data_IF_777067550779
#
_entry.id   IF_777067550779
#
_cell.length_a   1.000
_cell.length_b   1.000
_cell.length_c   1.000
_cell.angle_alpha   90.00
_cell.angle_beta   90.00
_cell.angle_gamma   90.00
#
_symmetry.space_group_name_H-M   'P 1'
#
loop_
_entity.id
_entity.type
_entity.pdbx_description
1 polymer ?
#
# COMPACT_ATOMS: atom_id res chain seq x y z
N UNK A 1 13.80 6.27 40.37
CA UNK A 1 13.13 6.43 38.85
C UNK A 1 12.56 7.22 38.25
N UNK A 2 13.17 8.13 37.15
CA UNK A 2 13.09 9.10 36.42
C UNK A 2 11.78 8.69 35.46
N UNK A 3 10.21 8.91 35.79
CA UNK A 3 9.11 9.08 34.85
C UNK A 3 9.42 9.76 33.72
N UNK A 4 9.76 9.28 32.60
CA UNK A 4 9.87 9.89 31.32
C UNK A 4 8.25 10.12 30.95
N UNK A 5 7.66 11.39 31.15
CA UNK A 5 6.56 11.87 30.61
C UNK A 5 6.70 12.21 29.30
N UNK A 6 6.57 11.60 28.44
CA UNK A 6 5.73 12.14 27.05
C UNK A 6 4.89 13.55 27.02
N UNK A 7 5.24 14.59 26.45
CA UNK A 7 4.39 15.25 26.30
C UNK A 7 3.41 15.65 25.61
N UNK A 8 2.99 14.16 25.11
CA UNK A 8 2.42 14.00 23.86
C UNK A 8 1.60 12.52 24.44
N UNK A 9 0.10 12.74 24.52
CA UNK A 9 -0.84 12.40 25.53
C UNK A 9 -1.28 11.19 24.44
N UNK A 10 -1.62 11.03 23.21
CA UNK A 10 -2.20 10.43 22.10
C UNK A 10 -1.46 9.40 21.25
N UNK A 11 0.09 9.19 21.29
CA UNK A 11 0.98 8.47 21.13
C UNK A 11 0.71 6.99 20.57
N UNK A 12 0.75 7.30 18.85
CA UNK A 12 0.13 5.96 18.38
C UNK A 12 -0.74 5.29 18.43
N UNK A 13 -1.88 6.70 18.75
CA UNK A 13 -3.43 6.41 18.78
C UNK A 13 -4.19 6.94 17.33
N UNK A 14 -5.66 6.23 17.55
CA UNK A 14 -6.61 7.15 16.19
C UNK A 14 -7.16 8.36 16.50
N UNK A 15 -6.34 9.13 17.91
CA UNK A 15 -6.54 10.59 18.35
C UNK A 15 -5.39 11.21 17.95
N UNK A 16 -4.07 10.72 17.15
CA UNK A 16 -3.17 11.14 17.09
C UNK A 16 -3.27 12.49 15.90
N UNK A 17 -3.87 13.33 15.97
CA UNK A 17 -5.07 14.38 15.04
C UNK A 17 -4.69 15.56 15.34
N UNK A 18 -4.00 16.13 16.70
CA UNK A 18 -3.67 17.25 17.37
C UNK A 18 -3.21 18.35 16.38
N UNK A 19 -2.20 18.17 15.49
CA UNK A 19 -1.75 18.84 14.75
C UNK A 19 -2.94 19.77 13.48
N UNK A 20 -3.41 19.10 13.25
CA UNK A 20 -4.69 19.55 12.72
C UNK A 20 -6.26 19.74 13.31
N UNK A 21 -5.89 19.64 14.20
CA UNK A 21 -7.18 19.74 15.36
C UNK A 21 -7.32 21.63 15.40
N UNK A 22 -6.25 22.42 15.34
CA UNK A 22 -5.81 23.73 15.57
C UNK A 22 -4.83 24.65 14.70
N UNK A 23 -5.69 25.32 14.06
CA UNK A 23 -4.52 26.26 13.26
C UNK A 23 -3.36 27.02 13.95
N UNK A 24 -3.30 26.91 15.11
CA UNK A 24 -2.57 27.55 16.18
C UNK A 24 -1.89 26.50 15.98
N UNK A 25 -2.10 25.43 16.57
CA UNK A 25 -0.98 24.39 16.93
C UNK A 25 0.15 23.41 15.68
N UNK A 26 -1.09 23.63 14.29
CA UNK A 26 -0.53 23.14 12.66
C UNK A 26 0.82 24.49 12.94
N UNK A 27 0.57 25.94 12.82
CA UNK A 27 1.47 26.88 12.72
C UNK A 27 2.78 26.81 13.53
N UNK A 28 2.19 26.54 15.24
CA UNK A 28 3.43 26.18 15.90
C UNK A 28 4.10 24.85 15.21
N UNK A 29 3.80 23.77 14.87
CA UNK A 29 4.40 22.81 14.05
C UNK A 29 5.33 22.94 12.48
N UNK A 30 4.34 24.03 12.35
CA UNK A 30 5.42 24.25 11.08
C UNK A 30 6.75 25.20 11.81
N UNK A 31 6.37 26.17 12.53
CA UNK A 31 7.53 26.97 12.99
C UNK A 31 8.91 25.99 13.85
N UNK A 32 8.37 25.36 14.65
CA UNK A 32 9.32 23.86 15.31
C UNK A 32 9.82 23.24 14.05
N UNK A 33 9.49 22.55 13.21
CA UNK A 33 9.66 21.84 12.39
C UNK A 33 10.84 22.77 11.45
N UNK A 34 10.11 23.45 11.18
CA UNK A 34 11.24 24.43 9.81
C UNK A 34 12.59 24.85 10.87
N UNK A 35 12.67 25.02 12.12
CA UNK A 35 13.64 25.32 13.42
C UNK A 35 14.93 23.78 13.22
N UNK A 36 13.99 22.81 13.42
CA UNK A 36 14.76 21.75 13.91
C UNK A 36 15.40 21.28 12.38
N UNK A 37 14.69 21.61 11.16
CA UNK A 37 15.25 21.32 9.91
C UNK A 37 16.14 22.18 9.63
N UNK A 38 15.98 23.17 9.95
CA UNK A 38 17.68 24.11 9.54
C UNK A 38 18.69 24.12 10.59
N UNK A 39 18.30 23.69 12.39
CA UNK A 39 19.19 23.00 12.63
C UNK A 39 19.99 22.09 12.12
N UNK A 40 19.40 20.83 12.38
CA UNK A 40 19.82 19.77 11.41
C UNK A 40 20.52 19.63 10.28
N UNK A 41 20.10 20.72 9.46
CA UNK A 41 21.21 20.88 8.10
C UNK A 41 22.33 21.77 8.38
N UNK A 42 22.66 22.29 9.86
CA UNK A 42 23.63 23.07 10.37
C UNK A 42 24.57 22.27 10.67
N UNK A 43 23.93 21.34 11.54
CA UNK A 43 24.81 20.09 12.28
C UNK A 43 25.36 19.12 11.31
N UNK A 44 24.77 19.17 10.13
CA UNK A 44 25.83 17.82 9.49
C UNK A 44 26.56 18.28 8.73
N UNK A 45 25.81 19.88 7.87
CA UNK A 45 26.88 20.68 7.02
C UNK A 45 28.26 20.86 8.10
N UNK A 46 27.89 21.10 9.20
CA UNK A 46 29.32 21.46 9.85
C UNK A 46 29.93 21.05 10.36
N UNK A 47 29.49 19.28 10.65
CA UNK A 47 30.09 17.81 10.83
C UNK A 47 30.71 17.51 9.24
N UNK A 48 30.12 17.54 8.22
CA UNK A 48 30.60 17.18 6.54
C UNK A 48 31.89 18.01 6.27
N UNK A 49 31.89 19.24 6.46
CA UNK A 49 32.63 20.48 5.96
C UNK A 49 33.29 20.88 6.75
N UNK A 50 33.74 20.57 8.43
CA UNK A 50 34.03 20.89 9.30
C UNK A 50 34.15 22.64 9.33
N UNK A 51 32.95 22.90 9.11
CA UNK A 51 32.49 24.44 9.61
C UNK A 51 32.92 25.40 8.33
N UNK A 52 33.34 24.83 7.33
CA UNK A 52 33.64 25.53 6.54
C UNK A 52 32.71 25.99 5.27
N UNK A 53 32.05 25.00 5.69
CA UNK A 53 30.86 25.91 4.61
C UNK A 53 29.59 26.50 5.36
N UNK A 54 28.99 27.33 5.27
CA UNK A 54 28.18 27.90 6.40
C UNK A 54 26.31 27.36 5.60
N UNK A 55 25.56 27.16 6.83
CA UNK A 55 24.35 26.91 6.74
C UNK A 55 23.63 27.80 6.30
N UNK A 56 23.84 28.40 6.11
CA UNK A 56 23.11 29.76 5.00
C UNK A 56 23.01 29.25 4.20
N UNK A 57 23.95 28.99 3.32
CA UNK A 57 24.31 28.61 2.00
C UNK A 57 23.19 27.71 1.70
N UNK A 58 22.33 27.14 2.12
CA UNK A 58 21.24 25.90 1.82
C UNK A 58 20.32 26.67 2.79
N UNK A 59 19.18 27.56 2.76
CA UNK A 59 18.32 28.22 3.56
C UNK A 59 17.28 26.93 3.29
N UNK A 60 16.59 26.28 4.66
CA UNK A 60 14.95 25.44 4.56
C UNK A 60 14.13 26.46 4.04
N UNK A 61 13.51 25.98 3.42
CA UNK A 61 11.89 26.48 2.58
C UNK A 61 11.09 26.21 3.57
N UNK A 62 10.62 27.47 4.17
CA UNK A 62 9.26 27.34 5.02
C UNK A 62 8.31 26.85 4.11
N UNK A 63 7.94 27.24 3.22
CA UNK A 63 6.49 27.20 2.63
C UNK A 63 6.63 25.41 1.94
N UNK A 64 7.81 25.21 1.49
CA UNK A 64 7.96 23.42 1.11
C UNK A 64 7.71 22.72 2.68
N UNK A 65 8.17 23.19 3.94
CA UNK A 65 7.95 22.66 5.21
C UNK A 65 6.40 22.67 5.46
N UNK A 66 5.86 23.96 5.23
CA UNK A 66 4.02 24.07 5.64
C UNK A 66 3.48 23.27 4.41
N UNK A 67 3.68 23.24 3.46
CA UNK A 67 3.39 21.81 2.44
C UNK A 67 3.34 20.82 2.76
N UNK A 68 4.89 20.21 3.31
CA UNK A 68 4.89 18.92 4.02
C UNK A 68 3.62 18.59 5.24
N UNK A 69 3.80 19.63 5.73
CA UNK A 69 2.71 19.43 7.22
C UNK A 69 1.00 19.41 6.64
N UNK A 70 1.30 19.81 5.52
CA UNK A 70 -0.42 20.07 5.51
C UNK A 70 -0.80 19.02 4.96
N UNK A 71 0.29 17.86 3.70
CA UNK A 71 -0.16 17.07 3.46
C UNK A 71 0.05 15.97 4.36
N UNK A 72 1.42 15.44 4.91
CA UNK A 72 0.96 14.68 5.97
C UNK A 72 0.27 14.06 7.27
N UNK A 73 -0.27 15.77 7.21
CA UNK A 73 -1.17 15.67 8.44
C UNK A 73 -2.81 15.64 8.16
N UNK A 74 -3.00 15.86 7.01
CA UNK A 74 -4.19 16.14 6.55
C UNK A 74 -5.22 14.72 6.89
N UNK A 75 -5.68 14.53 7.14
CA UNK A 75 -6.98 13.39 7.54
C UNK A 75 -6.81 12.77 6.30
N UNK A 76 -6.91 12.80 5.36
CA UNK A 76 -5.81 12.00 4.00
C UNK A 76 -5.01 12.29 3.17
N UNK A 77 -4.28 11.82 2.92
CA UNK A 77 -3.28 11.84 1.89
C UNK A 77 -3.64 12.57 0.33
N UNK A 78 -4.15 12.78 0.16
CA UNK A 78 -4.91 13.56 -1.04
C UNK A 78 -4.66 15.09 -1.07
N UNK A 79 -3.57 15.17 -1.10
CA UNK A 79 -3.40 16.61 -1.33
C UNK A 79 -2.71 17.25 -3.04
N UNK A 80 -2.40 18.30 -3.07
CA UNK A 80 -2.36 18.54 -4.24
C UNK A 80 -0.51 18.48 -4.61
N UNK A 81 0.04 18.14 -3.30
CA UNK A 81 1.31 18.45 -4.09
C UNK A 81 2.08 16.65 -3.67
N UNK A 82 0.83 15.98 -3.18
CA UNK A 82 1.44 14.36 -2.98
C UNK A 82 0.95 13.80 -4.14
N UNK A 83 0.10 14.39 -5.03
CA UNK A 83 -0.76 13.71 -5.97
C UNK A 83 -0.16 14.45 -7.21
N UNK A 84 0.72 15.31 -7.38
CA UNK A 84 1.63 15.77 -7.99
C UNK A 84 2.60 15.20 -8.68
N UNK A 85 3.18 14.20 -6.90
CA UNK A 85 4.16 13.50 -7.65
C UNK A 85 4.30 12.08 -7.08
N UNK A 86 3.05 11.47 -7.56
CA UNK A 86 2.65 9.89 -7.64
C UNK A 86 1.10 10.14 -7.88
N UNK A 87 0.85 10.62 -9.15
CA UNK A 87 -0.38 10.59 -9.60
C UNK A 87 -1.39 8.98 -10.06
N UNK A 88 0.21 8.00 -10.12
CA UNK A 88 -0.89 6.25 -10.36
C UNK A 88 -0.85 5.93 -9.02
N UNK A 89 -0.69 6.77 -7.93
CA UNK A 89 -1.18 5.88 -6.33
C UNK A 89 -2.46 6.95 -5.91
N UNK A 90 -3.10 7.73 -6.40
CA UNK A 90 -4.28 8.52 -6.13
C UNK A 90 -5.60 7.51 -5.52
N UNK A 91 -5.86 6.28 -5.59
CA UNK A 91 -6.77 5.40 -5.27
C UNK A 91 -6.85 4.98 -4.23
N UNK A 92 -5.32 4.69 -3.28
CA UNK A 92 -5.12 4.84 -2.20
C UNK A 92 -4.66 5.95 -1.08
N UNK A 93 -4.92 7.21 -1.89
CA UNK A 93 -4.67 8.25 -1.41
C UNK A 93 -6.28 8.63 -0.55
N UNK A 94 -7.10 8.30 -0.99
CA UNK A 94 -8.73 8.42 -0.70
C UNK A 94 -9.03 7.62 0.93
N UNK A 95 -8.32 6.47 0.91
CA UNK A 95 -8.29 6.22 2.44
C UNK A 95 -7.94 7.30 3.25
N UNK A 96 -8.10 6.84 4.41
CA UNK A 96 -7.59 7.31 5.91
C UNK A 96 -6.25 7.04 5.84
N UNK A 97 -5.64 8.00 6.49
CA UNK A 97 -3.78 8.43 7.28
C UNK A 97 -3.50 7.26 7.55
N UNK A 98 -2.96 6.18 6.85
CA UNK A 98 -2.09 5.14 8.00
C UNK A 98 -0.93 4.84 8.21
N UNK A 99 -0.43 5.00 8.83
CA UNK A 99 1.26 4.94 8.68
C UNK A 99 1.93 2.85 9.27
N UNK A 100 0.53 2.02 9.28
CA UNK A 100 0.92 1.09 9.83
C UNK A 100 1.62 0.30 8.38
N UNK A 101 2.87 -0.44 8.90
CA UNK A 101 3.56 -0.53 7.70
C UNK A 101 3.19 -2.10 6.92
N UNK A 102 2.35 -2.55 7.50
CA UNK A 102 1.89 -3.41 7.04
C UNK A 102 2.92 -4.87 7.39
N UNK A 103 1.75 -5.92 6.66
CA UNK A 103 2.39 -7.03 6.24
C UNK A 103 3.47 -7.20 5.58
N UNK A 104 4.66 -8.12 5.78
CA UNK A 104 5.34 -7.89 4.45
C UNK A 104 4.91 -8.29 3.02
N UNK A 105 5.39 -7.74 1.79
CA UNK A 105 5.34 -7.98 0.46
C UNK A 105 3.96 -6.81 0.00
N UNK A 106 3.48 -5.89 1.02
CA UNK A 106 2.59 -4.70 1.19
C UNK A 106 3.33 -3.68 1.63
N UNK A 107 3.65 -2.47 0.72
CA UNK A 107 4.53 -1.67 0.63
C UNK A 107 3.18 -0.16 1.18
N UNK A 108 3.71 0.31 2.41
CA UNK A 108 2.47 1.37 3.07
C UNK A 108 2.34 2.44 2.21
N UNK A 109 1.32 3.66 1.78
CA UNK A 109 1.60 4.57 1.22
C UNK A 109 2.52 5.58 1.79
N UNK A 110 2.71 5.60 2.78
CA UNK A 110 3.71 6.11 3.46
C UNK A 110 4.46 6.00 2.69
N UNK A 111 5.82 4.75 2.22
CA UNK A 111 6.62 4.37 1.77
C UNK A 111 6.29 4.84 0.33
N UNK A 112 5.95 5.22 -0.15
CA UNK A 112 5.63 5.24 -1.56
C UNK A 112 6.10 7.15 -1.98
N UNK A 113 5.03 7.79 -0.88
CA UNK A 113 5.32 9.37 0.11
C UNK A 113 6.63 9.51 -0.67
N UNK A 114 7.22 8.68 0.83
CA UNK A 114 8.71 9.36 1.01
C UNK A 114 9.94 8.93 -0.09
N UNK A 115 9.93 7.69 -0.40
CA UNK A 115 10.51 7.92 -1.36
C UNK A 115 10.40 8.45 -2.47
N UNK A 116 9.16 8.77 -2.94
CA UNK A 116 9.16 9.91 -4.02
C UNK A 116 9.66 11.14 -3.99
N UNK A 117 8.90 12.00 -2.58
CA UNK A 117 9.28 13.11 -2.03
C UNK A 117 11.05 13.10 -2.33
N UNK A 118 12.12 12.22 -1.60
CA UNK A 118 13.46 11.90 -1.41
C UNK A 118 13.41 11.96 -3.21
N UNK A 119 13.45 11.34 -3.87
CA UNK A 119 13.71 11.09 -5.07
C UNK A 119 13.71 12.86 -6.26
N UNK A 120 12.48 12.89 -5.93
CA UNK A 120 12.50 14.74 -6.47
C UNK A 120 13.25 15.55 -5.67
N UNK A 121 13.40 15.50 -4.13
CA UNK A 121 14.26 16.26 -3.57
C UNK A 121 15.41 16.12 -3.78
N UNK A 122 16.50 15.32 -4.00
CA UNK A 122 17.77 15.09 -4.47
C UNK A 122 18.12 14.19 -5.38
N UNK A 123 17.34 13.83 -6.30
CA UNK A 123 17.40 13.33 -7.72
C UNK A 123 17.85 14.23 -8.57
N UNK A 124 18.21 13.99 -9.72
CA UNK A 124 18.82 14.87 -10.51
C UNK A 124 18.41 14.10 -12.02
N UNK A 125 18.53 14.76 -13.10
CA UNK A 125 17.53 14.73 -14.10
C UNK A 125 18.44 15.24 -15.47
N UNK A 126 19.43 15.80 -15.01
CA UNK A 126 20.82 16.52 -16.00
C UNK A 126 21.13 15.51 -16.40
N UNK A 127 21.64 14.09 -15.29
CA UNK A 127 22.36 13.26 -16.38
C UNK A 127 21.75 12.38 -17.39
N UNK A 128 20.45 12.54 -17.35
CA UNK A 128 19.74 11.53 -18.32
C UNK A 128 18.71 12.59 -19.30
N UNK A 129 19.34 13.75 -19.81
CA UNK A 129 18.44 14.15 -21.06
C UNK A 129 18.07 13.32 -22.05
N UNK A 130 18.94 12.43 -22.50
CA UNK A 130 18.22 11.30 -23.85
C UNK A 130 17.20 10.11 -23.56
N UNK A 131 16.83 9.63 -22.01
CA UNK A 131 16.45 8.98 -21.38
C UNK A 131 14.93 9.12 -21.41
N UNK A 132 14.02 8.47 -22.17
CA UNK A 132 12.70 9.02 -22.54
C UNK A 132 11.48 7.67 -22.11
N UNK A 133 11.89 6.90 -22.14
CA UNK A 133 10.93 5.37 -21.34
C UNK A 133 11.91 5.29 -19.85
N UNK A 134 10.96 4.60 -19.78
CA UNK A 134 11.33 3.67 -17.95
C UNK A 134 12.33 2.69 -18.40
N UNK A 135 12.00 1.82 -19.07
CA UNK A 135 13.17 0.83 -19.89
C UNK A 135 14.54 0.81 -20.02
N UNK A 136 14.57 2.44 -20.83
CA UNK A 136 15.49 3.23 -20.89
C UNK A 136 16.49 3.63 -19.27
N UNK A 137 15.85 4.03 -18.81
CA UNK A 137 15.99 4.20 -17.18
C UNK A 137 16.26 2.86 -16.59
N UNK A 138 15.79 2.31 -16.80
CA UNK A 138 16.20 1.21 -15.99
C UNK A 138 17.64 -0.10 -16.65
N UNK A 139 17.69 -0.01 -17.89
CA UNK A 139 18.93 -0.51 -18.46
C UNK A 139 20.23 0.60 -17.74
N UNK A 140 20.34 1.71 -17.06
CA UNK A 140 21.30 2.30 -16.62
C UNK A 140 21.58 1.49 -15.30
N UNK A 141 20.92 0.72 -14.45
CA UNK A 141 21.16 0.53 -13.39
C UNK A 141 21.99 -0.75 -13.04
N UNK A 142 22.32 -1.76 -14.86
CA UNK A 142 23.65 -2.78 -14.25
C UNK A 142 24.45 -2.28 -13.86
N UNK A 143 25.42 -2.28 -13.08
CA UNK A 143 26.95 -2.34 -12.72
C UNK A 143 27.19 -0.69 -12.55
N UNK A 144 26.03 -0.22 -11.97
CA UNK A 144 26.32 0.80 -11.19
C UNK A 144 26.25 0.64 -9.66
N UNK A 145 27.23 0.78 -8.79
CA UNK A 145 27.38 0.77 -7.08
C UNK A 145 27.34 1.90 -6.63
N UNK A 146 27.39 3.49 -7.00
CA UNK A 146 26.81 4.77 -6.37
C UNK A 146 25.42 5.05 -6.74
N UNK A 147 24.90 4.52 -7.76
CA UNK A 147 23.53 5.74 -7.88
C UNK A 147 22.97 4.58 -8.53
N UNK A 148 21.51 4.75 -8.12
CA UNK A 148 20.33 4.28 -9.04
C UNK A 148 19.93 5.48 -9.76
N UNK A 149 19.32 5.06 -11.14
CA UNK A 149 18.54 5.04 -12.01
C UNK A 149 16.82 4.86 -11.95
N UNK A 150 15.92 5.99 -11.29
CA UNK A 150 14.35 5.36 -11.28
C UNK A 150 13.80 6.40 -12.26
N UNK A 151 12.93 5.82 -13.07
CA UNK A 151 11.65 6.35 -13.24
C UNK A 151 10.35 7.01 -12.60
N UNK A 152 10.47 8.45 -12.51
CA UNK A 152 9.64 9.07 -11.29
C UNK A 152 8.66 10.09 -11.77
N UNK A 153 8.00 10.24 -11.51
CA UNK A 153 6.59 11.44 -12.14
C UNK A 153 7.10 12.97 -11.77
N UNK A 154 7.58 13.82 -12.93
CA UNK A 154 7.87 15.52 -12.46
C UNK A 154 6.73 16.30 -12.47
N UNK A 155 6.19 16.30 -11.06
CA UNK A 155 5.23 17.76 -11.18
C UNK A 155 5.05 18.93 -11.74
N UNK A 156 6.29 19.31 -11.80
CA UNK A 156 6.75 20.71 -12.27
C UNK A 156 6.69 20.56 -13.76
N UNK A 157 7.12 19.51 -14.80
CA UNK A 157 7.39 19.38 -15.99
C UNK A 157 5.97 18.62 -16.44
N UNK A 158 4.98 17.62 -15.48
CA UNK A 158 3.92 17.35 -16.01
C UNK A 158 4.56 15.91 -16.56
N UNK A 159 5.82 15.62 -16.74
CA UNK A 159 5.81 14.21 -17.29
C UNK A 159 6.75 13.46 -15.94
N UNK A 160 7.13 11.87 -16.63
CA UNK A 160 8.24 11.42 -16.06
C UNK A 160 9.35 11.34 -16.84
N UNK A 161 10.54 11.37 -15.65
CA UNK A 161 11.73 11.61 -16.27
C UNK A 161 12.71 10.79 -15.16
N UNK A 162 13.87 10.52 -16.06
CA UNK A 162 14.74 9.03 -15.31
C UNK A 162 15.38 10.03 -14.29
N UNK A 163 15.42 9.58 -13.48
CA UNK A 163 16.18 10.38 -12.22
C UNK A 163 17.42 9.63 -11.73
N UNK A 164 18.76 10.34 -11.58
CA UNK A 164 19.76 9.88 -11.07
C UNK A 164 20.01 10.22 -9.42
N UNK A 165 20.23 9.28 -8.94
CA UNK A 165 19.78 9.50 -7.59
C UNK A 165 20.45 8.67 -6.31
N UNK A 166 20.61 8.63 -4.96
CA UNK A 166 21.89 7.84 -4.37
C UNK A 166 21.22 7.22 -3.26
N UNK A 167 19.58 7.71 -3.16
CA UNK A 167 18.56 7.03 -2.71
C UNK A 167 18.30 5.64 -2.83
N UNK A 168 18.57 4.42 -2.32
CA UNK A 168 18.16 3.35 -2.44
C UNK A 168 17.04 2.75 -1.24
N UNK A 169 16.59 1.35 -1.72
CA UNK A 169 15.44 0.90 -0.71
C UNK A 169 16.10 -0.65 -0.17
N UNK A 170 15.89 -0.74 1.25
CA UNK A 170 16.73 -1.26 2.07
C UNK A 170 15.60 -2.40 2.45
N UNK A 171 15.58 -4.08 2.76
CA UNK A 171 14.57 -4.76 3.67
C UNK A 171 14.47 -4.35 4.85
N UNK A 172 13.30 -4.03 5.69
CA UNK A 172 13.20 -3.61 6.69
C UNK A 172 12.76 -5.03 7.34
N UNK A 173 13.19 -5.62 7.46
CA UNK A 173 12.77 -7.08 8.17
C UNK A 173 13.72 -7.10 9.25
N UNK A 174 13.01 -7.69 10.68
CA UNK A 174 13.72 -8.37 11.75
C UNK A 174 14.54 -9.10 10.97
N UNK A 175 15.75 -9.19 11.76
CA UNK A 175 17.16 -10.96 11.39
C UNK A 175 16.41 -12.37 12.22
N UNK A 176 15.46 -11.94 13.34
CA UNK A 176 14.33 -13.15 13.60
C UNK A 176 14.13 -13.87 12.45
N UNK A 177 13.64 -13.64 11.05
CA UNK A 177 13.13 -14.39 9.99
C UNK A 177 14.45 -14.27 9.11
N UNK A 178 15.49 -14.66 9.30
CA UNK A 178 16.16 -14.20 8.21
C UNK A 178 16.18 -15.40 7.39
N UNK A 179 16.33 -16.43 7.89
CA UNK A 179 16.58 -18.02 7.41
C UNK A 179 15.08 -19.01 7.24
N UNK A 180 14.49 -18.47 6.78
CA UNK A 180 12.60 -18.87 6.59
C UNK A 180 12.31 -19.98 7.86
N UNK A 181 12.98 -19.28 9.17
CA UNK A 181 12.42 -20.29 10.41
C UNK A 181 12.86 -19.17 11.18
N UNK A 182 11.94 -19.31 12.14
CA UNK A 182 12.08 -18.53 13.54
C UNK A 182 13.09 -18.89 14.49
N UNK A 183 14.30 -17.88 14.37
CA UNK A 183 15.28 -18.23 15.21
C UNK A 183 14.85 -18.03 16.62
N UNK A 184 14.33 -19.16 17.22
CA UNK A 184 14.11 -18.69 18.91
C UNK A 184 15.14 -18.57 19.64
N UNK A 185 16.38 -18.69 19.49
CA UNK A 185 17.89 -18.51 19.62
C UNK A 185 18.12 -16.75 20.08
N UNK A 186 17.16 -15.95 19.50
CA UNK A 186 17.69 -14.44 19.05
C UNK A 186 16.24 -13.81 19.93
N UNK A 187 16.49 -13.45 21.21
CA UNK A 187 15.75 -13.41 21.72
C UNK A 187 15.43 -11.65 22.00
N UNK A 188 16.73 -10.79 21.29
CA UNK A 188 17.45 -9.69 21.30
C UNK A 188 16.35 -8.78 19.67
N UNK A 189 15.69 -9.41 19.44
CA UNK A 189 14.89 -9.47 17.87
C UNK A 189 13.78 -9.00 18.21
N UNK A 190 13.00 -8.12 17.32
CA UNK A 190 11.71 -7.72 16.77
C UNK A 190 10.96 -9.62 16.45
N UNK A 191 10.01 -9.99 17.15
CA UNK A 191 9.06 -11.44 16.86
C UNK A 191 7.90 -10.97 16.41
N UNK A 192 7.09 -9.42 15.95
CA UNK A 192 6.38 -9.11 15.33
C UNK A 192 6.10 -10.01 14.52
N UNK A 193 4.66 -10.63 14.24
CA UNK A 193 3.93 -11.45 13.35
C UNK A 193 2.24 -10.74 13.40
N UNK A 194 1.74 -10.12 11.99
CA UNK A 194 0.41 -10.34 11.79
C UNK A 194 -0.35 -11.22 12.01
N UNK A 195 -1.32 -11.49 12.41
CA UNK A 195 -2.30 -12.79 11.98
C UNK A 195 -2.81 -12.50 10.23
N UNK A 196 -2.74 -13.73 9.23
CA UNK A 196 -3.81 -13.60 8.02
C UNK A 196 -4.87 -14.14 8.66
N UNK A 197 -5.53 -13.02 8.38
CA UNK A 197 -7.42 -13.10 8.27
C UNK A 197 -8.03 -12.52 5.96
N UNK A 198 -9.12 -12.65 6.56
CA UNK A 198 -9.95 -12.29 5.21
C UNK A 198 -10.59 -11.00 5.39
N UNK A 199 -10.73 -10.23 4.85
CA UNK A 199 -11.67 -9.07 4.61
C UNK A 199 -12.76 -8.92 5.62
N UNK A 200 -12.60 -8.37 6.69
CA UNK A 200 -13.73 -7.91 7.95
C UNK A 200 -14.95 -7.73 6.64
N UNK A 201 -15.84 -8.24 6.86
CA UNK A 201 -17.17 -7.77 6.30
C UNK A 201 -18.25 -7.49 8.14
N UNK A 202 -18.51 -5.85 8.09
CA UNK A 202 -18.95 -5.76 9.20
C UNK A 202 -20.71 -5.75 8.41
N UNK A 203 -21.49 -6.40 8.89
CA UNK A 203 -23.08 -6.69 8.23
C UNK A 203 -24.11 -6.41 9.06
N UNK A 204 -24.76 -5.55 8.84
CA UNK A 204 -25.78 -4.97 10.41
C UNK A 204 -27.07 -5.97 9.79
N UNK A 205 -27.38 -7.04 10.16
CA UNK A 205 -28.89 -7.66 10.30
C UNK A 205 -29.72 -7.66 11.23
N UNK A 206 -31.44 -7.71 10.71
CA UNK A 206 -32.10 -7.71 12.28
C UNK A 206 -32.44 -8.97 12.31
N UNK A 207 -31.71 -9.55 13.55
CA UNK A 207 -32.20 -10.71 13.87
C UNK A 207 -33.74 -10.44 14.29
N UNK A 208 -34.48 -11.62 13.94
CA UNK A 208 -36.06 -11.63 13.76
C UNK A 208 -36.16 -12.10 15.72
N UNK A 209 -37.02 -11.67 16.45
CA UNK A 209 -37.42 -12.33 17.74
C UNK A 209 -37.92 -13.61 17.82
N UNK A 210 -37.20 -14.44 18.61
CA UNK A 210 -37.33 -16.05 19.05
C UNK A 210 -38.94 -16.43 18.37
N UNK A 211 -40.01 -15.81 18.28
CA UNK A 211 -41.07 -15.95 18.26
C UNK A 211 -41.33 -16.19 16.65
N UNK A 212 -40.41 -15.52 15.89
CA UNK A 212 -40.17 -15.10 14.08
C UNK A 212 -39.99 -17.09 14.08
N UNK A 213 -38.86 -17.05 14.74
CA UNK A 213 -38.69 -18.90 14.40
C UNK A 213 -39.83 -19.79 14.71
N UNK A 214 -40.46 -19.60 15.72
CA UNK A 214 -42.04 -20.63 15.72
C UNK A 214 -42.72 -20.09 14.28
N UNK A 215 -42.69 -18.85 14.12
CA UNK A 215 -43.47 -18.59 12.52
C UNK A 215 -42.88 -19.60 11.46
N UNK A 216 -41.79 -19.24 11.39
CA UNK A 216 -41.20 -19.88 10.29
C UNK A 216 -41.32 -21.30 10.55
N UNK A 217 -41.23 -22.21 11.52
CA UNK A 217 -41.18 -23.51 11.62
C UNK A 217 -42.90 -23.60 11.39
N UNK A 218 -43.60 -23.05 11.69
CA UNK A 218 -45.08 -23.49 11.50
C UNK A 218 -45.48 -22.65 10.48
N UNK A 219 -45.10 -21.83 9.52
CA UNK A 219 -44.85 -21.85 8.13
C UNK A 219 -44.65 -23.07 7.31
N UNK A 220 -43.17 -23.73 7.47
CA UNK A 220 -42.79 -24.70 6.78
C UNK A 220 -43.90 -26.10 6.81
N UNK A 221 -44.50 -26.23 8.48
CA UNK A 221 -45.10 -27.18 8.39
C UNK A 221 -46.32 -26.87 7.42
N UNK A 222 -47.09 -26.06 8.02
CA UNK A 222 -48.25 -25.64 6.61
C UNK A 222 -48.18 -25.78 5.40
N UNK A 223 -46.77 -25.52 4.43
CA UNK A 223 -46.62 -25.55 3.86
C UNK A 223 -45.92 -26.85 2.78
N UNK A 224 -45.34 -28.00 3.67
CA UNK A 224 -45.06 -28.98 3.63
C UNK A 224 -46.63 -29.99 3.82
N UNK A 225 -47.42 -29.91 4.30
CA UNK A 225 -48.53 -30.41 4.49
C UNK A 225 -49.59 -29.90 3.04
N UNK A 226 -49.68 -28.65 2.79
CA UNK A 226 -50.45 -28.30 1.76
C UNK A 226 -49.95 -29.12 0.57
N UNK A 227 -48.08 -29.13 0.39
CA UNK A 227 -47.40 -29.72 -1.06
C UNK A 227 -48.35 -31.06 -0.67
N UNK A 228 -48.09 -31.70 0.51
CA UNK A 228 -48.36 -33.70 0.80
C UNK A 228 -49.76 -33.50 0.20
N UNK A 229 -50.52 -32.95 0.56
CA UNK A 229 -52.05 -32.51 0.48
C UNK A 229 -52.61 -32.47 -1.20
N UNK A 230 -51.79 -31.30 -2.19
CA UNK A 230 -51.77 -31.13 -3.71
C UNK A 230 -51.45 -32.71 -4.12
N UNK A 231 -50.51 -33.21 -3.80
CA UNK A 231 -50.33 -34.62 -4.29
C UNK A 231 -50.61 -35.95 -4.09
N UNK A 232 -51.03 -35.95 -3.15
CA UNK A 232 -52.46 -36.83 -2.51
C UNK A 232 -53.72 -36.67 -3.91
N UNK A 233 -54.10 -35.77 -4.03
CA UNK A 233 -55.15 -35.14 -4.88
C UNK A 233 -54.88 -35.27 -5.96
N UNK A 234 -53.53 -34.72 -6.53
CA UNK A 234 -53.23 -35.07 -7.67
C UNK A 234 -52.80 -36.86 -8.11
N UNK A 235 -52.58 -37.41 -7.23
CA UNK A 235 -52.40 -38.74 -6.80
C UNK A 235 -54.03 -39.78 -7.54
N UNK A 236 -55.19 -39.17 -6.77
CA UNK A 236 -56.28 -39.73 -6.66
C UNK A 236 -56.73 -39.25 -7.57
N UNK A 237 -56.95 -38.05 -8.82
CA UNK A 237 -57.20 -37.79 -9.78
C UNK A 237 -56.12 -38.75 -11.01
N UNK A 238 -55.14 -38.36 -11.13
CA UNK A 238 -54.22 -39.54 -11.68
C UNK A 238 -53.97 -40.93 -11.52
N UNK A 239 -54.68 -42.05 -10.91
CA UNK A 239 -54.39 -42.99 -10.44
C UNK A 239 -53.91 -43.90 -11.70
N UNK A 240 -54.01 -44.02 -13.06
CA UNK A 240 -53.19 -44.19 -13.95
C UNK A 240 -52.03 -43.46 -14.47
N UNK A 241 -51.93 -42.50 -13.68
CA UNK A 241 -50.63 -41.84 -14.54
C UNK A 241 -49.47 -42.66 -13.91
N UNK A 242 -48.77 -43.53 -14.76
CA UNK A 242 -47.67 -44.33 -14.29
C UNK A 242 -46.71 -42.79 -14.60
N UNK A 243 -45.73 -43.68 -13.20
CA UNK A 243 -44.68 -42.48 -12.93
C UNK A 243 -43.85 -42.02 -14.64
N UNK A 244 -43.85 -41.01 -14.80
CA UNK A 244 -43.44 -40.68 -15.97
C UNK A 244 -41.59 -41.34 -16.47
N UNK A 245 -41.70 -42.68 -17.34
CA UNK A 245 -40.97 -43.27 -17.35
C UNK A 245 -39.84 -42.10 -17.44
N UNK A 246 -38.68 -42.03 -16.79
CA UNK A 246 -38.02 -41.34 -17.46
C UNK A 246 -37.13 -42.33 -18.55
N UNK A 247 -37.80 -41.79 -19.39
CA UNK A 247 -37.09 -42.23 -20.78
C UNK A 247 -35.55 -41.52 -20.52
N UNK A 248 -35.08 -42.01 -19.91
CA UNK A 248 -33.68 -42.14 -20.00
C UNK A 248 -33.46 -42.74 -21.35
N UNK A 249 -33.20 -41.28 -22.39
CA UNK A 249 -32.78 -41.66 -23.61
C UNK A 249 -31.24 -42.04 -24.02
N UNK A 250 -31.20 -43.39 -22.91
CA UNK A 250 -30.53 -44.14 -23.65
C UNK A 250 -29.77 -45.05 -24.69
N UNK A 251 -30.54 -44.17 -25.22
CA UNK A 251 -30.26 -43.98 -26.90
C UNK A 251 -29.53 -42.83 -27.48
N UNK A 252 -28.29 -43.66 -27.59
CA UNK A 252 -27.14 -42.58 -28.14
C UNK A 252 -25.95 -41.58 -27.19
N UNK A 253 -25.51 -42.24 -26.32
CA UNK A 253 -24.39 -41.94 -25.30
C UNK A 253 -23.21 -43.12 -26.06
N UNK A 254 -23.73 -43.86 -26.40
CA UNK A 254 -22.17 -44.71 -26.37
C UNK A 254 -21.64 -44.33 -27.57
N UNK A 255 -22.36 -43.86 -28.74
CA UNK A 255 -21.29 -42.97 -29.99
C UNK A 255 -20.63 -41.71 -30.04
N UNK A 256 -21.21 -41.19 -28.92
CA UNK A 256 -20.58 -39.68 -28.15
C UNK A 256 -19.64 -39.98 -27.09
N UNK A 257 -19.37 -41.12 -26.28
CA UNK A 257 -18.56 -41.36 -25.69
C UNK A 257 -17.05 -41.97 -26.48
N UNK A 258 -17.21 -42.72 -27.51
CA UNK A 258 -16.54 -42.98 -28.36
C UNK A 258 -15.66 -42.34 -29.39
N UNK A 259 -16.22 -41.07 -29.50
CA UNK A 259 -15.65 -39.94 -30.21
C UNK A 259 -15.39 -39.06 -29.17
N UNK A 260 -15.32 -38.89 -27.90
CA UNK A 260 -14.74 -38.17 -26.82
C UNK A 260 -13.43 -38.58 -26.53
N UNK A 261 -13.07 -40.07 -26.31
CA UNK A 261 -11.90 -41.07 -26.34
C UNK A 261 -10.77 -40.56 -27.13
N UNK A 262 -11.53 -40.19 -28.27
CA UNK A 262 -10.72 -40.03 -29.48
C UNK A 262 -9.75 -38.52 -29.31
N UNK A 263 -10.62 -37.90 -28.98
CA UNK A 263 -9.84 -36.14 -28.20
C UNK A 263 -9.46 -36.17 -27.76
N UNK A 264 -9.46 -36.85 -26.23
CA UNK A 264 -8.81 -36.60 -24.74
C UNK A 264 -7.30 -37.66 -25.48
N UNK A 265 -7.21 -38.61 -26.14
CA UNK A 265 -5.87 -38.97 -26.49
C UNK A 265 -5.35 -38.32 -27.56
N UNK A 266 -5.60 -37.57 -28.31
CA UNK A 266 -4.81 -36.28 -28.70
C UNK A 266 -4.51 -35.04 -28.10
N UNK A 267 -5.36 -35.09 -26.79
CA UNK A 267 -5.23 -33.69 -26.27
C UNK A 267 -3.47 -34.41 -24.85
N UNK A 268 -3.94 -35.32 -24.60
CA UNK A 268 -2.64 -36.10 -23.66
C UNK A 268 -1.05 -35.98 -24.18
N UNK A 269 -0.80 -35.58 -25.44
CA UNK A 269 0.74 -34.85 -25.76
C UNK A 269 0.63 -33.43 -25.89
N UNK A 270 0.32 -32.73 -24.86
CA UNK A 270 0.56 -31.46 -25.14
C UNK A 270 1.03 -31.00 -23.31
N UNK A 271 1.69 -30.50 -23.03
CA UNK A 271 1.99 -30.21 -21.44
C UNK A 271 1.27 -28.94 -21.21
N UNK A 272 1.53 -28.68 -19.66
CA UNK A 272 0.56 -27.85 -19.20
C UNK A 272 0.42 -26.51 -19.21
N UNK A 273 -0.66 -25.95 -19.66
CA UNK A 273 -0.76 -24.30 -20.22
C UNK A 273 -2.17 -23.87 -19.89
N UNK A 274 -2.25 -22.72 -18.66
CA UNK A 274 -3.02 -21.39 -18.64
C UNK A 274 -4.52 -22.15 -18.82
N UNK A 275 -4.88 -21.15 -17.38
CA UNK A 275 -6.49 -20.79 -17.74
C UNK A 275 -6.71 -19.48 -18.16
N UNK A 276 -7.49 -19.11 -19.15
CA UNK A 276 -7.88 -17.92 -20.02
C UNK A 276 -8.94 -17.77 -19.46
N UNK A 277 -9.12 -16.10 -18.71
CA UNK A 277 -10.44 -15.48 -18.16
C UNK A 277 -11.12 -14.94 -19.11
N UNK A 278 -12.00 -15.25 -19.47
CA UNK A 278 -13.28 -14.51 -20.66
C UNK A 278 -13.67 -13.16 -20.12
N UNK A 279 -13.10 -11.91 -20.31
CA UNK A 279 -13.92 -11.25 -19.98
C UNK A 279 -14.99 -10.63 -21.68
N UNK A 280 -16.35 -10.34 -20.94
CA UNK A 280 -17.12 -10.25 -22.23
C UNK A 280 -17.73 -8.89 -21.56
N UNK A 281 -17.13 -7.91 -22.26
CA UNK A 281 -17.47 -6.40 -22.31
C UNK A 281 -18.86 -6.21 -23.37
N UNK A 282 -20.38 -5.78 -23.00
CA UNK A 282 -21.09 -5.14 -23.34
C UNK A 282 -21.18 -3.44 -23.27
N UNK A 283 -21.12 -2.89 -24.18
CA UNK A 283 -21.02 -1.45 -24.37
C UNK A 283 -22.68 -0.98 -25.36
N UNK A 284 -23.31 0.10 -24.34
CA UNK A 284 -24.54 0.39 -24.66
C UNK A 284 -24.63 1.62 -25.43
N UNK A 285 -25.48 0.76 -26.81
CA UNK A 285 -25.58 1.72 -28.11
C UNK A 285 -26.77 2.58 -27.57
N UNK A 286 -26.19 4.23 -28.29
CA UNK A 286 -27.21 5.17 -28.11
C UNK A 286 -28.60 5.41 -28.77
N UNK A 287 -29.62 5.53 -28.42
CA UNK A 287 -30.88 4.69 -29.29
C UNK A 287 -31.73 5.87 -29.93
N UNK A 288 -31.72 6.49 -31.05
CA UNK A 288 -32.51 7.43 -31.94
C UNK A 288 -32.55 6.38 -32.82
N UNK A 289 -33.50 6.22 -33.63
CA UNK A 289 -33.99 6.10 -35.12
C UNK A 289 -34.86 4.39 -35.28
N UNK A 290 -36.04 4.63 -35.50
CA UNK A 290 -36.94 3.51 -35.96
C UNK A 290 -36.43 3.37 -37.33
N UNK A 291 -36.08 1.58 -37.30
CA UNK A 291 -36.21 0.62 -38.12
C UNK A 291 -35.50 -0.55 -37.91
N UNK A 292 -36.53 -1.74 -37.88
CA UNK A 292 -36.28 -2.72 -37.57
C UNK A 292 -35.27 -4.20 -38.05
N UNK A 293 -33.73 -3.59 -38.21
CA UNK A 293 -33.13 -4.84 -38.14
C UNK A 293 -32.74 -5.48 -37.33
N UNK A 294 -32.26 -6.78 -37.07
CA UNK A 294 -32.01 -7.58 -36.31
C UNK A 294 -30.66 -7.15 -35.70
N UNK A 295 -29.69 -7.47 -34.88
CA UNK A 295 -28.45 -7.53 -34.89
C UNK A 295 -27.64 -8.73 -35.09
N UNK A 296 -26.78 -8.60 -35.97
CA UNK A 296 -25.85 -9.98 -36.09
C UNK A 296 -24.53 -9.30 -34.86
N UNK A 297 -24.30 -10.68 -34.00
CA UNK A 297 -23.11 -10.55 -33.23
C UNK A 297 -21.97 -10.97 -33.88
N UNK A 298 -21.29 -9.92 -34.12
CA UNK A 298 -19.83 -10.81 -34.97
C UNK A 298 -18.49 -10.93 -33.30
N UNK A 299 -18.07 -12.33 -33.72
CA UNK A 299 -17.44 -11.99 -32.59
C UNK A 299 -16.07 -12.09 -33.28
N UNK A 300 -15.12 -11.87 -32.26
CA UNK A 300 -13.73 -11.82 -33.05
C UNK A 300 -12.88 -12.15 -32.16
N UNK A 301 -11.95 -13.41 -32.44
CA UNK A 301 -11.10 -14.12 -31.22
C UNK A 301 -9.78 -13.51 -31.76
N UNK A 302 -9.11 -12.49 -30.86
CA UNK A 302 -8.14 -11.96 -31.14
C UNK A 302 -6.80 -12.74 -30.16
N UNK A 303 -5.58 -13.79 -30.04
CA UNK A 303 -4.89 -14.36 -29.08
C UNK A 303 -3.76 -13.16 -28.74
N UNK A 304 -3.87 -13.34 -27.49
CA UNK A 304 -3.28 -12.74 -26.80
C UNK A 304 -1.91 -13.40 -26.52
N UNK A 305 -1.04 -13.00 -26.64
CA UNK A 305 0.50 -14.10 -26.34
C UNK A 305 0.72 -13.15 -25.26
N UNK A 306 0.90 -13.52 -23.91
CA UNK A 306 1.41 -13.33 -22.50
C UNK A 306 1.90 -14.36 -21.84
N UNK A 307 3.30 -14.89 -22.03
CA UNK A 307 3.72 -15.90 -21.51
C UNK A 307 4.63 -15.38 -20.67
N UNK A 308 3.88 -15.57 -19.52
CA UNK A 308 4.54 -15.38 -18.02
C UNK A 308 5.84 -16.45 -17.75
N UNK A 309 7.18 -16.08 -17.93
CA UNK A 309 8.15 -16.96 -17.65
C UNK A 309 8.31 -16.53 -16.44
N UNK A 310 8.57 -17.58 -15.63
CA UNK A 310 8.78 -18.13 -14.27
C UNK A 310 10.36 -17.76 -14.39
N UNK A 311 11.17 -16.83 -14.20
CA UNK A 311 12.76 -16.86 -13.95
C UNK A 311 13.32 -18.26 -12.69
N UNK A 312 13.72 -18.91 -14.10
CA UNK A 312 14.80 -20.05 -12.64
C UNK A 312 15.61 -19.64 -12.01
N UNK A 313 15.37 -20.45 -10.41
CA UNK A 313 16.27 -19.90 -9.78
C UNK A 313 17.24 -20.58 -9.43
N UNK A 314 18.40 -20.61 -10.30
CA UNK A 314 19.99 -21.20 -10.08
C UNK A 314 21.02 -19.74 -10.72
N UNK A 315 22.08 -19.41 -9.55
CA UNK A 315 22.83 -18.76 -9.44
C UNK A 315 22.68 -17.16 -9.53
N UNK A 316 22.43 -16.69 -7.96
CA UNK A 316 22.69 -15.62 -7.29
C UNK A 316 24.21 -16.17 -6.74
N UNK A 317 25.55 -15.85 -6.89
CA UNK A 317 26.83 -15.56 -6.72
C UNK A 317 26.50 -14.44 -5.26
N UNK A 318 26.52 -14.52 -4.09
CA UNK A 318 26.30 -13.84 -3.18
C UNK A 318 27.95 -13.16 -3.25
N UNK A 319 27.96 -11.30 -3.18
CA UNK A 319 28.94 -10.30 -3.06
C UNK A 319 29.65 -10.88 -1.80
N UNK A 320 30.64 -11.12 -1.46
CA UNK A 320 31.62 -11.16 -0.58
C UNK A 320 31.88 -10.24 0.26
N UNK A 321 30.94 -10.24 1.63
CA UNK A 321 31.21 -8.93 2.63
C UNK A 321 32.22 -9.10 3.19
N UNK A 322 33.35 -8.23 2.64
CA UNK A 322 35.00 -8.33 3.73
C UNK A 322 34.61 -7.88 5.05
N UNK A 323 34.31 -8.62 6.33
CA UNK A 323 34.39 -8.10 7.41
C UNK A 323 35.60 -7.53 7.83
N UNK A 324 36.07 -6.30 7.83
CA UNK A 324 37.31 -5.51 7.99
C UNK A 324 37.34 -5.99 9.61
N UNK A 325 37.63 -6.94 10.40
CA UNK A 325 38.01 -7.12 11.64
C UNK A 325 38.76 -5.37 12.19
N UNK A 326 38.68 -4.57 12.87
CA UNK A 326 39.22 -4.00 13.52
C UNK A 326 39.75 -3.82 14.75
N UNK A 327 41.38 -4.10 14.64
CA UNK A 327 41.92 -4.42 15.98
C UNK A 327 41.89 -3.51 16.99
N UNK A 328 41.40 -4.00 18.20
CA UNK A 328 41.49 -2.94 19.56
C UNK A 328 42.85 -3.19 20.14
N UNK A 329 43.84 -2.10 19.72
CA UNK A 329 45.23 -1.90 20.52
C UNK A 329 44.63 -0.52 21.00
N UNK A 330 44.86 0.03 22.10
CA UNK A 330 45.87 0.80 23.41
C UNK A 330 45.03 2.37 22.64
N UNK A 331 44.31 3.00 23.31
CA UNK A 331 44.04 4.33 23.57
C UNK A 331 43.97 4.84 24.60
N UNK A 332 44.33 4.82 25.83
CA UNK A 332 44.33 5.69 27.12
C UNK A 332 43.30 6.61 27.17
N UNK A 333 42.36 6.95 28.58
CA UNK A 333 41.10 7.87 29.07
C UNK A 333 42.00 9.11 29.22
N UNK A 334 41.26 10.28 28.94
CA UNK A 334 41.73 11.36 28.97
C UNK A 334 40.12 12.16 29.07
N UNK A 335 39.71 12.18 30.04
CA UNK A 335 38.44 13.32 30.78
C UNK A 335 38.71 15.00 30.39
N UNK A 336 37.74 15.07 30.02
CA UNK A 336 37.12 17.01 30.27
C UNK A 336 36.31 16.93 30.59
N UNK A 337 35.73 17.40 32.04
CA UNK A 337 35.18 18.50 32.82
C UNK A 337 33.81 19.39 32.36
N UNK A 338 32.92 18.46 32.46
CA UNK A 338 31.47 19.55 32.26
C UNK A 338 31.72 20.60 32.92
N UNK A 339 31.67 21.71 32.23
CA UNK A 339 31.18 23.71 32.42
C UNK A 339 31.15 23.63 31.27
N UNK A 340 30.07 24.10 31.25
CA UNK A 340 29.00 25.29 30.80
C UNK A 340 27.54 24.90 29.89
N UNK A 341 26.59 25.34 30.75
CA UNK A 341 25.43 25.50 30.66
C UNK A 341 24.95 26.15 31.90
N UNK A 342 25.33 27.42 32.43
CA UNK A 342 24.45 28.40 32.79
C UNK A 342 25.00 29.56 32.11
N UNK A 343 23.68 30.25 31.29
CA UNK A 343 23.29 31.54 31.00
C UNK A 343 22.40 31.50 29.97
N UNK A 344 21.60 31.12 29.74
CA UNK A 344 20.52 31.34 29.12
C UNK A 344 18.99 31.49 29.73
N UNK A 345 18.95 31.97 30.44
CA UNK A 345 17.33 32.43 31.70
C UNK A 345 17.60 34.00 32.38
N UNK A 346 17.68 34.61 32.01
CA UNK A 346 17.83 36.35 32.83
C UNK A 346 17.45 37.07 31.13
N UNK A 347 16.38 37.21 30.58
CA UNK A 347 16.25 38.36 29.40
C UNK A 347 14.44 38.17 29.41
N UNK A 348 13.57 38.19 30.09
CA UNK A 348 12.32 38.09 29.74
C UNK A 348 11.31 38.63 30.74
N UNK A 349 11.62 39.44 32.03
CA UNK A 349 10.81 39.73 32.91
C UNK A 349 10.32 40.95 33.54
N UNK A 350 10.75 41.78 32.28
CA UNK A 350 10.10 43.31 32.52
C UNK A 350 9.21 43.81 31.43
N UNK A 351 7.83 44.02 31.56
CA UNK A 351 6.93 44.95 30.96
C UNK A 351 5.70 44.67 31.03
N UNK A 352 5.01 44.87 32.16
CA UNK A 352 3.59 44.82 32.47
C UNK A 352 3.36 46.15 33.38
N UNK A 353 3.38 47.33 33.16
CA UNK A 353 2.77 48.86 33.48
C UNK A 353 0.86 48.57 32.94
N UNK A 354 0.50 48.48 33.51
CA UNK A 354 -0.92 48.96 33.46
C UNK A 354 -0.81 50.42 34.02
N UNK A 355 -1.80 51.30 33.60
CA UNK A 355 -2.81 52.01 34.11
C UNK A 355 -4.21 51.81 33.88
N UNK A 356 -5.05 51.85 35.08
CA UNK A 356 -6.28 52.46 34.96
C UNK A 356 -6.96 53.28 33.95
N UNK A 357 -8.40 52.87 34.27
CA UNK A 357 -9.43 53.55 34.68
C UNK A 357 -10.27 54.61 34.12
N UNK A 358 -11.26 54.58 33.69
CA UNK A 358 -12.31 55.70 33.44
C UNK A 358 -12.34 56.27 32.17
N UNK A 359 -13.73 56.35 31.54
CA UNK A 359 -14.78 56.67 31.19
C UNK A 359 -15.62 55.60 31.31
#
# INVERSE_FOLDING_TARGET
MNHFYYAFNNINSLEDTEITSSPQKRETAVQHLHALASGLLKAVTGYVHNDKESAADFPVDINYVKTLVDCFFSRTWNCSHFQKIIPDYQPHFHAYRNLYIGPSGQQSPMWHIVKALLIQSLGETHATPNVKTEDQCDTLNPGQSVYHYVWAFNGKENKSLCYRTSIFTTQARSPSFADNGVRSDLFNYSTWVESVWDPHKLEVFLDGAHSTLFHFILSSIIGIVAILLTCIDWYQVNPQATPPVIITTARNQRSKKRARRRVEEVSQEQGPSQVVRREVSVTPTNRNNENKEIPQVTVTVSPSNDSIRLPDVSDHKEPVVGYVNASSDDATESTPSTKLIHDVEKETSEARTSPNRRR
#
